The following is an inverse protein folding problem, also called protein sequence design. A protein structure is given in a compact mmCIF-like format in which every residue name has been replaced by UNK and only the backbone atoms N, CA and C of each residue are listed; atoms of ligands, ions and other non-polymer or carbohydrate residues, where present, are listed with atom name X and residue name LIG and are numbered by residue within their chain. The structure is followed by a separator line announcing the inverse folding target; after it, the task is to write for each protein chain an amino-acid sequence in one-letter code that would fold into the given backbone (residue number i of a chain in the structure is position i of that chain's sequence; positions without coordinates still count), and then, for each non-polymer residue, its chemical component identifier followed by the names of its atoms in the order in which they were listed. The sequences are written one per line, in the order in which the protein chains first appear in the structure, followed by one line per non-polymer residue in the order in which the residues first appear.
data_IF_821684110086
#
_entry.id   IF_821684110086
#
_cell.length_a   1.000
_cell.length_b   1.000
_cell.length_c   1.000
_cell.angle_alpha   90.00
_cell.angle_beta   90.00
_cell.angle_gamma   90.00
#
_symmetry.space_group_name_H-M   'P 1'
#
loop_
_entity.id
_entity.type
_entity.pdbx_description
1 polymer ?
#
# COMPACT_ATOMS: atom_id res chain seq x y z
N UNK A 1 -13.08 24.79 -40.09
CA UNK A 1 -11.35 24.64 -39.97
C UNK A 1 -11.01 24.01 -38.40
N UNK A 2 -10.67 22.79 -38.93
CA UNK A 2 -10.43 21.30 -38.11
C UNK A 2 -9.87 21.63 -36.84
N UNK A 3 -10.69 21.66 -35.75
CA UNK A 3 -9.83 21.86 -34.46
C UNK A 3 -8.57 20.20 -34.26
N UNK A 4 -7.49 20.61 -34.15
CA UNK A 4 -6.33 19.43 -33.51
C UNK A 4 -7.50 18.73 -32.62
N UNK A 5 -7.94 17.37 -32.45
CA UNK A 5 -8.69 16.48 -31.43
C UNK A 5 -6.98 16.33 -30.66
N UNK A 6 -6.98 16.91 -30.09
CA UNK A 6 -6.01 16.87 -28.73
C UNK A 6 -5.89 15.33 -28.44
N UNK A 7 -5.05 14.24 -29.57
CA UNK A 7 -4.87 12.73 -29.08
C UNK A 7 -4.89 11.76 -27.75
N UNK A 8 -4.81 12.88 -26.97
CA UNK A 8 -5.12 12.25 -25.45
C UNK A 8 -6.33 12.51 -25.19
N UNK A 9 -6.79 13.25 -25.49
CA UNK A 9 -8.62 13.74 -24.51
C UNK A 9 -9.92 12.73 -24.99
N UNK A 10 -9.49 11.92 -26.40
CA UNK A 10 -10.04 10.98 -26.86
C UNK A 10 -9.92 9.49 -26.57
N UNK A 11 -8.75 9.02 -25.92
CA UNK A 11 -8.26 7.74 -25.60
C UNK A 11 -8.71 7.21 -24.19
N UNK A 12 -8.76 8.28 -23.34
CA UNK A 12 -9.04 7.91 -22.11
C UNK A 12 -10.51 8.15 -21.95
N UNK A 13 -11.60 7.61 -21.39
CA UNK A 13 -12.68 7.01 -21.27
C UNK A 13 -12.79 8.07 -19.36
N UNK A 14 -12.10 7.64 -18.96
CA UNK A 14 -12.10 8.39 -17.09
C UNK A 14 -11.80 10.00 -17.28
N UNK A 15 -10.62 10.36 -18.44
CA UNK A 15 -10.08 11.74 -18.27
C UNK A 15 -11.63 12.55 -18.95
N UNK A 16 -12.35 11.99 -19.65
CA UNK A 16 -13.39 12.38 -20.54
C UNK A 16 -14.64 12.02 -19.41
N UNK A 17 -14.86 11.28 -18.61
CA UNK A 17 -16.15 11.66 -17.59
C UNK A 17 -15.35 12.50 -15.94
N UNK A 18 -14.46 12.78 -16.54
CA UNK A 18 -13.50 13.31 -15.01
C UNK A 18 -14.25 15.06 -15.67
N UNK A 19 -13.85 15.46 -16.89
CA UNK A 19 -13.70 16.72 -17.65
C UNK A 19 -15.40 16.90 -17.39
N UNK A 20 -16.43 15.80 -17.97
CA UNK A 20 -18.10 16.03 -17.73
C UNK A 20 -17.91 16.63 -16.22
N UNK A 21 -17.54 15.87 -15.61
CA UNK A 21 -18.44 16.08 -14.05
C UNK A 21 -17.62 17.30 -13.51
N UNK A 22 -16.39 18.02 -14.08
CA UNK A 22 -15.77 18.92 -13.72
C UNK A 22 -16.04 20.84 -13.73
N UNK A 23 -16.90 20.29 -15.42
CA UNK A 23 -17.54 21.04 -16.04
C UNK A 23 -19.57 20.77 -15.37
N UNK A 24 -18.59 21.53 -13.85
CA UNK A 24 -19.96 22.03 -13.29
C UNK A 24 -20.80 23.45 -14.39
N UNK A 25 -21.14 23.59 -14.47
CA UNK A 25 -21.95 25.18 -14.83
C UNK A 25 -22.02 25.96 -13.73
N UNK A 26 -21.81 26.02 -12.54
CA UNK A 26 -21.66 26.59 -11.24
C UNK A 26 -20.14 27.23 -11.29
N UNK A 27 -19.97 28.27 -11.32
CA UNK A 27 -18.80 29.27 -11.49
C UNK A 27 -17.92 28.96 -9.61
N UNK A 28 -18.56 28.66 -9.03
CA UNK A 28 -17.59 28.32 -7.87
C UNK A 28 -17.58 26.89 -7.54
N UNK A 29 -17.91 26.25 -8.12
CA UNK A 29 -17.80 25.19 -8.25
C UNK A 29 -16.56 24.58 -9.09
N UNK A 30 -16.38 25.22 -10.12
CA UNK A 30 -15.16 24.96 -10.98
C UNK A 30 -13.68 25.50 -10.15
N UNK A 31 -13.87 26.68 -8.86
CA UNK A 31 -12.66 27.27 -8.63
C UNK A 31 -12.22 26.32 -7.41
N UNK A 32 -13.34 25.44 -6.81
CA UNK A 32 -12.72 24.39 -6.12
C UNK A 32 -12.11 23.38 -6.52
N UNK A 33 -12.69 22.76 -7.80
CA UNK A 33 -12.07 21.93 -8.58
C UNK A 33 -11.09 22.02 -9.19
N UNK A 34 -10.61 23.63 -10.05
CA UNK A 34 -9.58 24.24 -9.86
C UNK A 34 -7.77 23.91 -9.10
N UNK A 35 -8.39 24.34 -7.72
CA UNK A 35 -7.46 24.55 -6.54
C UNK A 35 -7.29 22.58 -5.95
N UNK A 36 -8.25 21.88 -6.00
CA UNK A 36 -7.79 20.52 -5.83
C UNK A 36 -7.27 19.54 -6.88
N UNK A 37 -7.17 20.27 -8.43
CA UNK A 37 -6.34 19.46 -9.15
C UNK A 37 -5.22 19.81 -9.32
N UNK A 38 -4.65 21.13 -8.60
CA UNK A 38 -3.33 21.47 -8.25
C UNK A 38 -2.16 19.91 -7.67
N UNK A 39 -1.35 20.18 -8.81
CA UNK A 39 -0.15 18.56 -8.10
C UNK A 39 0.28 19.00 -6.61
N UNK A 40 0.15 20.41 -6.35
CA UNK A 40 0.65 20.10 -5.16
C UNK A 40 -0.57 19.93 -3.71
N UNK A 41 -1.90 20.44 -4.08
CA UNK A 41 -2.76 20.02 -3.63
C UNK A 41 -3.04 18.11 -3.40
N UNK A 42 -2.60 17.55 -4.42
CA UNK A 42 -3.02 16.02 -5.03
C UNK A 42 -1.77 15.36 -4.03
N UNK A 43 -0.50 16.00 -3.93
CA UNK A 43 0.82 15.69 -3.18
C UNK A 43 0.34 15.53 -1.73
N UNK A 44 -0.30 16.78 -1.23
CA UNK A 44 -0.85 16.80 0.06
C UNK A 44 -1.60 15.69 0.72
N UNK A 45 -2.53 16.06 -0.33
CA UNK A 45 -3.68 15.15 0.01
C UNK A 45 -3.66 13.71 0.18
N UNK A 46 -2.62 13.39 -0.85
CA UNK A 46 -2.01 11.96 -1.31
C UNK A 46 -0.75 11.33 0.30
N UNK A 47 0.05 12.56 0.89
CA UNK A 47 0.73 12.33 2.16
C UNK A 47 -0.27 12.56 3.23
N UNK A 48 -1.16 12.92 3.63
CA UNK A 48 -1.99 12.83 4.71
C UNK A 48 -2.60 11.39 4.69
N UNK A 49 -2.95 11.54 3.50
CA UNK A 49 -4.00 9.28 3.46
C UNK A 49 -2.80 8.58 4.11
N UNK A 50 -1.66 9.05 3.12
CA UNK A 50 -0.19 7.57 3.55
C UNK A 50 -0.29 8.10 5.28
N UNK A 51 -0.31 8.95 6.19
CA UNK A 51 -0.02 9.82 7.49
C UNK A 51 -1.61 8.64 8.20
N UNK A 52 -2.55 9.22 7.69
CA UNK A 52 -3.82 8.65 7.79
C UNK A 52 -4.02 7.46 8.41
N UNK A 53 -3.51 6.60 7.22
CA UNK A 53 -3.28 5.02 7.41
C UNK A 53 -2.06 4.28 7.74
N UNK A 54 -0.79 4.97 7.88
CA UNK A 54 0.10 4.97 8.68
C UNK A 54 -0.59 4.78 10.33
N UNK A 55 -1.03 6.02 10.43
CA UNK A 55 -1.20 6.17 11.82
C UNK A 55 -2.46 5.09 12.48
N UNK A 56 -3.26 4.70 11.65
CA UNK A 56 -4.68 4.12 11.97
C UNK A 56 -3.87 2.39 11.82
N UNK A 57 -2.98 2.08 10.92
CA UNK A 57 -2.22 1.13 10.48
C UNK A 57 -1.42 0.60 12.48
N UNK A 58 -0.14 1.66 12.75
CA UNK A 58 0.07 2.15 14.21
C UNK A 58 -0.65 1.76 16.04
N UNK A 59 -2.23 2.42 15.35
CA UNK A 59 -3.05 2.23 16.12
C UNK A 59 -3.96 0.90 16.04
N UNK A 60 -3.94 0.13 15.47
CA UNK A 60 -4.74 -1.17 15.05
C UNK A 60 -4.08 -2.37 15.83
N UNK A 61 -2.74 -2.16 16.79
CA UNK A 61 -2.17 -3.40 17.52
C UNK A 61 -2.40 -4.90 16.66
N UNK A 62 -2.18 -4.65 15.44
CA UNK A 62 -2.08 -5.65 14.41
C UNK A 62 -0.47 -5.88 13.95
N UNK A 63 0.00 -5.79 15.09
CA UNK A 63 1.49 -6.09 15.01
C UNK A 63 1.48 -7.66 15.34
N UNK A 64 0.47 -8.36 15.47
CA UNK A 64 0.48 -9.42 16.59
C UNK A 64 1.08 -10.55 16.19
N UNK A 65 0.65 -10.66 14.63
CA UNK A 65 0.99 -11.63 13.68
C UNK A 65 2.31 -12.34 13.65
N UNK A 66 3.93 -11.09 13.67
CA UNK A 66 4.67 -11.58 14.22
C UNK A 66 5.17 -12.20 15.34
N UNK A 67 4.26 -12.30 16.22
CA UNK A 67 4.56 -12.40 17.69
C UNK A 67 4.05 -13.92 17.75
N UNK A 68 2.61 -14.02 17.98
CA UNK A 68 2.12 -15.08 17.16
C UNK A 68 2.94 -16.17 16.07
N UNK A 69 3.56 -15.99 15.01
CA UNK A 69 4.52 -16.41 14.44
C UNK A 69 5.86 -17.30 14.87
N UNK A 70 6.15 -15.88 15.72
CA UNK A 70 7.25 -16.28 16.65
C UNK A 70 7.30 -17.32 17.55
N UNK A 71 6.31 -17.34 18.92
CA UNK A 71 5.69 -17.78 20.04
C UNK A 71 4.81 -19.87 19.39
N UNK A 72 4.55 -19.43 18.29
CA UNK A 72 4.35 -20.94 17.90
C UNK A 72 5.28 -21.73 17.38
N UNK A 73 6.68 -21.38 17.53
CA UNK A 73 7.91 -22.26 17.54
C UNK A 73 8.05 -22.64 19.36
N UNK A 74 7.82 -21.19 19.77
CA UNK A 74 8.73 -21.70 20.87
C UNK A 74 7.43 -22.48 22.32
N UNK A 75 6.08 -22.22 21.69
CA UNK A 75 5.09 -22.96 21.99
C UNK A 75 5.19 -24.01 21.87
N UNK A 76 5.47 -24.51 20.42
CA UNK A 76 5.49 -25.94 19.75
C UNK A 76 7.21 -26.75 21.08
N UNK A 77 7.84 -26.30 20.84
CA UNK A 77 9.46 -26.76 21.68
C UNK A 77 9.09 -27.31 22.98
N UNK A 78 8.19 -26.21 23.88
CA UNK A 78 7.93 -26.35 24.92
C UNK A 78 6.71 -27.44 25.34
N UNK A 79 6.08 -28.06 24.54
CA UNK A 79 4.99 -28.49 24.10
C UNK A 79 3.81 -28.16 24.95
N UNK A 80 3.58 -26.78 24.60
CA UNK A 80 2.42 -26.66 25.03
C UNK A 80 1.19 -26.43 23.68
N UNK A 81 0.24 -26.07 24.42
CA UNK A 81 -1.07 -26.42 23.89
C UNK A 81 -1.11 -24.84 23.03
N UNK A 82 -0.89 -25.43 21.32
CA UNK A 82 -1.06 -24.17 20.47
C UNK A 82 -1.99 -23.22 20.31
N UNK A 83 -3.20 -23.45 20.75
CA UNK A 83 -4.47 -23.17 20.36
C UNK A 83 -5.02 -22.25 21.47
N UNK A 84 -4.22 -21.89 22.50
CA UNK A 84 -4.64 -21.40 23.93
C UNK A 84 -4.00 -19.99 23.60
N UNK A 85 -4.80 -19.22 24.55
CA UNK A 85 -4.60 -17.69 24.47
C UNK A 85 -3.35 -17.10 25.10
N UNK A 86 -2.06 -16.80 24.90
CA UNK A 86 -1.18 -16.82 26.25
C UNK A 86 -1.14 -15.00 26.13
N UNK A 87 -0.15 -14.13 27.28
CA UNK A 87 -0.38 -12.90 27.50
C UNK A 87 0.76 -12.55 26.46
N UNK A 88 2.01 -13.25 25.90
CA UNK A 88 2.98 -12.67 24.94
C UNK A 88 2.44 -11.95 23.72
N UNK A 89 1.24 -12.40 23.29
CA UNK A 89 0.58 -12.10 21.90
C UNK A 89 -1.09 -11.75 21.90
N UNK A 90 -1.75 -12.11 22.95
CA UNK A 90 -2.68 -11.56 23.67
C UNK A 90 -3.73 -11.88 22.87
N UNK A 91 -3.87 -13.05 22.23
CA UNK A 91 -4.83 -13.63 21.04
C UNK A 91 -4.70 -15.35 21.23
N UNK A 92 -5.29 -16.20 20.58
CA UNK A 92 -5.20 -17.38 20.00
C UNK A 92 -4.19 -17.57 18.74
N UNK A 93 -3.25 -18.67 19.12
CA UNK A 93 -2.74 -19.19 17.48
C UNK A 93 -3.61 -20.20 16.67
N UNK A 94 -3.85 -19.40 15.53
CA UNK A 94 -4.49 -20.90 14.82
C UNK A 94 -3.26 -21.90 13.74
N UNK A 95 -2.36 -21.72 14.28
CA UNK A 95 -0.92 -22.07 13.32
C UNK A 95 -0.59 -23.58 14.35
N UNK A 96 -0.28 -24.35 13.38
CA UNK A 96 0.18 -26.29 13.97
C UNK A 96 1.47 -26.27 13.92
N UNK A 97 1.92 -27.09 14.73
CA UNK A 97 3.24 -27.68 14.96
C UNK A 97 3.93 -27.64 13.16
N UNK A 98 3.37 -28.21 12.17
CA UNK A 98 4.32 -28.17 10.82
C UNK A 98 4.66 -26.51 9.67
N UNK A 99 3.30 -25.54 10.52
CA UNK A 99 3.51 -24.17 10.14
C UNK A 99 4.97 -23.82 11.08
N UNK A 100 5.05 -23.84 12.22
CA UNK A 100 6.21 -24.23 13.48
C UNK A 100 7.47 -23.94 12.81
N UNK A 101 7.97 -25.08 12.20
CA UNK A 101 8.77 -25.52 11.33
C UNK A 101 9.62 -24.68 10.29
N UNK A 102 8.55 -23.82 9.87
CA UNK A 102 8.85 -23.09 8.65
C UNK A 102 8.94 -21.87 8.97
N UNK A 103 8.47 -21.46 10.41
CA UNK A 103 8.91 -20.05 10.76
C UNK A 103 9.97 -19.97 12.00
N UNK A 104 10.04 -21.50 12.37
CA UNK A 104 11.48 -21.58 13.53
C UNK A 104 13.04 -20.29 12.95
N UNK A 105 13.26 -20.14 11.73
CA UNK A 105 14.37 -19.59 11.90
C UNK A 105 14.06 -18.77 12.10
N UNK A 106 13.12 -17.62 11.40
CA UNK A 106 12.50 -16.51 12.19
C UNK A 106 12.66 -16.17 13.23
N UNK A 107 11.39 -17.05 14.15
CA UNK A 107 11.56 -16.66 15.51
C UNK A 107 12.54 -16.85 16.80
N UNK A 108 13.95 -17.20 16.15
CA UNK A 108 14.92 -17.16 16.99
C UNK A 108 15.71 -15.99 16.39
N UNK A 109 15.14 -14.52 15.94
CA UNK A 109 15.91 -13.72 15.56
C UNK A 109 15.54 -12.70 16.52
N UNK A 110 16.07 -11.71 16.93
CA UNK A 110 15.83 -10.10 17.67
C UNK A 110 15.00 -9.84 16.89
N UNK A 111 14.12 -8.97 17.18
CA UNK A 111 12.76 -8.49 16.63
C UNK A 111 12.74 -7.43 15.38
N UNK A 112 13.92 -6.64 15.33
CA UNK A 112 14.67 -5.39 14.70
C UNK A 112 15.29 -6.12 13.24
N UNK A 113 15.87 -7.35 13.31
CA UNK A 113 17.14 -7.37 12.45
C UNK A 113 16.23 -8.50 10.82
N UNK A 114 15.61 -8.84 11.32
CA UNK A 114 14.69 -9.26 9.77
C UNK A 114 15.05 -8.83 8.65
N UNK A 115 15.17 -7.10 8.53
CA UNK A 115 15.94 -6.96 7.06
C UNK A 115 17.64 -7.35 6.49
N UNK A 116 18.05 -7.37 7.56
CA UNK A 116 19.51 -7.60 7.84
C UNK A 116 19.98 -8.70 6.92
N UNK A 117 21.22 -8.56 5.93
CA UNK A 117 22.02 -9.61 5.42
C UNK A 117 22.41 -10.54 6.33
N UNK A 118 21.97 -11.27 7.12
CA UNK A 118 22.29 -12.02 8.30
C UNK A 118 21.68 -13.79 7.80
N UNK A 119 20.77 -13.86 6.58
CA UNK A 119 20.14 -14.52 5.98
C UNK A 119 20.66 -15.56 5.49
N UNK A 120 20.56 -17.13 5.32
CA UNK A 120 20.78 -18.05 4.82
C UNK A 120 20.06 -17.76 3.22
N UNK A 121 20.11 -18.23 2.05
CA UNK A 121 19.91 -17.89 0.98
C UNK A 121 18.81 -18.31 0.56
N UNK A 122 18.01 -19.90 1.12
CA UNK A 122 17.09 -20.30 1.09
C UNK A 122 16.06 -19.39 1.65
N UNK A 123 16.36 -18.74 2.97
CA UNK A 123 15.04 -17.97 3.82
C UNK A 123 14.90 -16.07 2.62
N UNK A 124 16.12 -15.92 1.79
CA UNK A 124 16.08 -15.20 1.52
C UNK A 124 15.02 -15.34 -0.12
N UNK A 125 15.84 -16.02 -0.58
CA UNK A 125 14.57 -16.72 -2.52
C UNK A 125 13.49 -17.09 -1.59
N UNK A 126 12.92 -17.69 -0.53
CA UNK A 126 11.58 -17.92 0.02
C UNK A 126 10.31 -16.09 0.35
N UNK A 127 11.47 -15.11 0.97
CA UNK A 127 10.90 -13.66 1.22
C UNK A 127 10.91 -13.07 -0.22
N UNK A 128 11.82 -13.26 -1.11
CA UNK A 128 11.88 -12.58 -1.91
C UNK A 128 10.40 -13.54 -3.34
N UNK A 129 10.63 -14.46 -3.14
CA UNK A 129 9.50 -15.17 -4.04
C UNK A 129 8.21 -14.51 -3.25
N UNK A 130 8.05 -14.11 -2.00
CA UNK A 130 6.79 -14.11 -2.16
C UNK A 130 6.68 -11.68 -1.82
N UNK A 131 7.65 -11.85 -1.71
CA UNK A 131 7.62 -10.17 -2.32
C UNK A 131 7.71 -9.69 -3.23
N UNK A 132 7.53 -10.64 -4.45
CA UNK A 132 7.80 -10.63 -5.65
C UNK A 132 5.74 -10.77 -5.92
N UNK A 133 5.29 -11.21 -5.51
CA UNK A 133 3.70 -11.04 -5.47
C UNK A 133 3.01 -9.54 -5.37
N UNK A 134 4.07 -8.51 -4.52
CA UNK A 134 3.58 -7.37 -4.08
C UNK A 134 4.22 -6.37 -5.62
N UNK A 135 5.25 -7.00 -6.34
CA UNK A 135 5.76 -6.63 -7.38
C UNK A 135 4.49 -5.47 -8.55
N UNK A 136 3.62 -6.25 -9.18
CA UNK A 136 2.91 -5.70 -10.02
C UNK A 136 1.98 -5.20 -9.25
N UNK A 137 1.38 -4.57 -8.08
CA UNK A 137 0.87 -3.16 -7.38
C UNK A 137 1.97 -2.41 -6.96
N UNK A 138 3.33 -2.72 -7.03
CA UNK A 138 4.36 -1.48 -6.89
C UNK A 138 4.20 -0.63 -8.29
N UNK A 139 4.16 -1.66 -9.19
CA UNK A 139 4.78 -0.79 -10.69
C UNK A 139 3.52 -0.12 -11.17
N UNK A 140 2.36 -0.67 -10.68
CA UNK A 140 1.22 -0.13 -11.04
C UNK A 140 0.99 1.84 -10.52
N UNK A 141 1.74 1.24 -9.40
CA UNK A 141 1.61 2.38 -8.22
C UNK A 141 2.82 3.36 -8.38
N UNK A 142 3.94 3.02 -9.30
CA UNK A 142 4.70 3.81 -9.25
C UNK A 142 4.52 4.43 -10.62
N UNK A 143 3.73 4.26 -11.50
CA UNK A 143 3.60 4.52 -12.87
C UNK A 143 2.38 5.71 -12.44
N UNK A 144 1.37 5.27 -11.57
CA UNK A 144 0.32 6.50 -11.34
C UNK A 144 1.27 7.86 -10.52
N UNK A 145 1.93 7.70 -9.61
CA UNK A 145 2.91 8.25 -8.99
C UNK A 145 4.17 9.52 -9.93
N UNK A 146 4.51 9.09 -11.01
CA UNK A 146 5.47 9.59 -12.05
C UNK A 146 4.22 10.14 -12.76
N UNK A 147 2.93 9.71 -13.43
CA UNK A 147 1.93 10.26 -14.38
C UNK A 147 1.64 11.75 -12.76
N UNK A 148 1.11 11.64 -11.93
CA UNK A 148 0.81 12.84 -11.16
C UNK A 148 1.89 14.18 -11.24
N UNK A 149 3.16 13.31 -11.00
CA UNK A 149 4.31 14.24 -11.37
C UNK A 149 4.48 14.91 -12.05
N UNK A 150 4.60 14.31 -13.48
CA UNK A 150 5.26 14.70 -14.67
C UNK A 150 3.85 15.45 -15.56
N UNK A 151 2.33 15.28 -15.53
CA UNK A 151 1.44 16.00 -16.30
C UNK A 151 0.63 17.02 -15.38
N UNK A 152 0.50 18.12 -15.89
CA UNK A 152 -0.01 19.60 -15.52
C UNK A 152 -1.60 19.31 -15.54
N UNK A 153 -2.36 18.42 -14.76
CA UNK A 153 -3.41 18.46 -14.84
C UNK A 153 -4.57 19.75 -14.90
N UNK A 154 -4.12 20.86 -14.90
CA UNK A 154 -4.38 22.04 -14.89
C UNK A 154 -4.70 22.35 -16.64
N UNK A 155 -4.24 21.99 -17.47
CA UNK A 155 -4.08 21.89 -18.74
C UNK A 155 -5.32 21.74 -19.32
N UNK A 156 -5.83 20.10 -18.60
CA UNK A 156 -7.47 19.64 -19.36
C UNK A 156 -8.51 20.54 -18.99
N UNK A 157 -8.32 21.61 -17.96
CA UNK A 157 -9.50 22.47 -17.57
C UNK A 157 -9.46 23.42 -18.26
N UNK A 158 -8.66 23.84 -19.29
CA UNK A 158 -7.75 25.35 -20.13
C UNK A 158 -8.24 24.89 -21.72
N UNK A 159 -8.80 23.38 -22.34
CA UNK A 159 -8.41 22.71 -23.43
C UNK A 159 -9.73 23.13 -23.98
N UNK A 160 -10.80 24.06 -23.04
CA UNK A 160 -12.05 23.88 -23.46
C UNK A 160 -12.57 25.72 -23.63
N UNK A 161 -11.47 25.68 -24.39
CA UNK A 161 -11.71 27.50 -25.22
C UNK A 161 -11.31 27.60 -26.50
#
# INVERSE_FOLDING_TARGET
MLFQENNALTKNAYLRLLITMADSNNPKSRKIFSFLLKKECIIAVYVLLAIIAGFKQYQHHSYNNYLIFKYVYYHTIDLQNLYNNYPEYGNSNHYGPIFSLFIAPFASLPDGLLPTDIFPRAIKEFIRLYSFKALPCIIIWLTIIFQILKENFESYLTTDK
#
